data_IF_879410220912
#
_entry.id   IF_879410220912
#
_cell.length_a   1.000
_cell.length_b   1.000
_cell.length_c   1.000
_cell.angle_alpha   90.00
_cell.angle_beta   90.00
_cell.angle_gamma   90.00
#
_symmetry.space_group_name_H-M   'P 1'
#
loop_
_entity.id
_entity.type
_entity.pdbx_description
1 polymer ?
#
# COMPACT_ATOMS: atom_id res chain seq x y z
N UNK A 1 -12.88 -5.86 18.94
CA UNK A 1 -13.71 -6.55 17.10
C UNK A 1 -14.27 -5.44 16.40
N UNK A 2 -15.18 -4.25 17.25
CA UNK A 2 -15.01 -3.09 15.87
C UNK A 2 -14.19 -1.94 15.22
N UNK A 3 -13.20 -2.05 16.00
CA UNK A 3 -12.19 -1.15 15.34
C UNK A 3 -12.06 -1.95 14.01
N UNK A 4 -12.10 -3.32 13.85
CA UNK A 4 -11.75 -4.05 12.49
C UNK A 4 -13.10 -3.77 11.84
N UNK A 5 -14.49 -4.10 12.22
CA UNK A 5 -15.40 -4.33 11.79
C UNK A 5 -15.19 -2.68 11.04
N UNK A 6 -15.04 -1.77 11.79
CA UNK A 6 -14.94 -0.38 10.94
C UNK A 6 -14.04 0.25 10.18
N UNK A 7 -12.91 -0.66 9.62
CA UNK A 7 -11.84 -0.47 8.87
C UNK A 7 -12.09 -1.22 7.90
N UNK A 8 -12.58 -2.55 7.76
CA UNK A 8 -13.00 -3.11 6.79
C UNK A 8 -14.12 -2.96 6.29
N UNK A 9 -14.67 -2.01 6.37
CA UNK A 9 -16.29 -1.90 5.74
C UNK A 9 -16.55 -1.81 4.50
N UNK A 10 -15.62 -1.02 3.84
CA UNK A 10 -15.95 -0.35 2.56
C UNK A 10 -15.05 -1.65 1.58
N UNK A 11 -14.36 -2.96 2.57
CA UNK A 11 -13.49 -3.75 1.43
C UNK A 11 -14.47 -5.08 1.37
N UNK A 12 -15.74 -4.79 1.53
CA UNK A 12 -16.30 -6.57 1.53
C UNK A 12 -17.67 -6.39 1.35
N UNK A 13 -18.87 -7.20 0.27
CA UNK A 13 -19.95 -6.48 -0.18
C UNK A 13 -20.89 -6.80 0.57
N UNK A 14 -20.63 -7.59 1.54
CA UNK A 14 -21.70 -7.91 2.96
C UNK A 14 -20.95 -7.43 3.98
N UNK A 15 -22.01 -7.73 5.11
CA UNK A 15 -21.47 -7.83 6.78
C UNK A 15 -20.95 -8.96 7.08
N UNK A 16 -21.52 -10.23 6.89
CA UNK A 16 -21.73 -11.40 6.76
C UNK A 16 -20.55 -11.75 6.76
N UNK A 17 -20.01 -11.75 4.95
CA UNK A 17 -18.49 -12.01 4.83
C UNK A 17 -17.25 -11.56 5.52
N UNK A 18 -17.42 -10.15 5.79
CA UNK A 18 -16.44 -9.36 6.43
C UNK A 18 -16.21 -9.88 7.87
N UNK A 19 -17.73 -9.93 8.87
CA UNK A 19 -17.51 -10.58 9.84
C UNK A 19 -16.91 -12.06 10.33
N UNK A 20 -17.26 -12.96 8.83
CA UNK A 20 -16.30 -14.36 8.79
C UNK A 20 -15.05 -14.02 8.59
N UNK A 21 -14.39 -13.04 7.72
CA UNK A 21 -13.30 -13.00 7.83
C UNK A 21 -12.04 -12.42 9.02
N UNK A 22 -13.01 -11.57 9.53
CA UNK A 22 -12.65 -11.28 10.96
C UNK A 22 -12.50 -11.89 12.01
N UNK A 23 -13.69 -13.02 12.13
CA UNK A 23 -13.79 -13.86 13.42
C UNK A 23 -12.43 -14.88 12.85
N UNK A 24 -12.53 -15.83 11.46
CA UNK A 24 -11.29 -16.02 11.13
C UNK A 24 -9.76 -16.34 11.95
N UNK A 25 -9.62 -14.45 11.40
CA UNK A 25 -8.26 -14.08 11.41
C UNK A 25 -7.98 -14.53 13.61
N UNK A 26 -8.96 -13.87 13.56
CA UNK A 26 -9.51 -13.54 15.27
C UNK A 26 -9.35 -14.71 16.30
N UNK A 27 -9.65 -15.48 15.62
CA UNK A 27 -9.79 -17.28 15.99
C UNK A 27 -8.19 -17.98 16.14
N UNK A 28 -7.26 -17.61 14.95
CA UNK A 28 -5.57 -18.30 15.01
C UNK A 28 -4.72 -18.16 16.12
N UNK A 29 -4.44 -19.40 17.04
CA UNK A 29 -3.76 -19.40 18.03
C UNK A 29 -1.97 -19.02 17.46
N UNK A 30 -1.42 -18.65 18.44
CA UNK A 30 0.18 -18.07 17.87
C UNK A 30 0.69 -19.37 17.66
N UNK A 31 0.13 -20.84 18.11
CA UNK A 31 0.78 -22.04 17.43
C UNK A 31 0.94 -22.65 16.42
N UNK A 32 -0.23 -22.21 15.58
CA UNK A 32 -0.57 -22.18 14.43
C UNK A 32 0.44 -21.98 13.11
N UNK A 33 0.78 -22.35 12.09
CA UNK A 33 1.31 -21.49 10.84
C UNK A 33 0.54 -20.65 9.99
N UNK A 34 -0.69 -20.65 10.44
CA UNK A 34 -1.71 -19.57 10.06
C UNK A 34 -1.76 -18.90 10.86
N UNK A 35 -0.92 -18.25 11.76
CA UNK A 35 -0.93 -17.02 13.14
C UNK A 35 -0.45 -16.02 12.56
N UNK A 36 0.23 -16.31 10.80
CA UNK A 36 1.00 -15.28 10.39
C UNK A 36 -0.62 -14.22 9.71
N UNK A 37 -1.31 -14.77 9.38
CA UNK A 37 -2.37 -14.68 8.71
C UNK A 37 -3.54 -13.01 9.42
N UNK A 38 -3.30 -13.31 10.95
CA UNK A 38 -3.71 -12.59 12.11
C UNK A 38 -2.83 -11.44 12.27
N UNK A 39 -1.65 -12.12 12.09
CA UNK A 39 -0.59 -10.58 11.71
C UNK A 39 -0.05 -9.79 10.93
N UNK A 40 -0.14 -10.13 10.12
CA UNK A 40 -0.81 -9.78 9.12
C UNK A 40 -2.06 -8.68 8.36
N UNK A 41 -3.07 -8.80 8.91
CA UNK A 41 -4.28 -8.60 9.31
C UNK A 41 -4.11 -7.13 10.12
N UNK A 42 -3.33 -7.20 11.36
CA UNK A 42 -3.26 -6.33 12.07
C UNK A 42 -2.19 -4.97 11.97
N UNK A 43 -1.42 -5.69 11.37
CA UNK A 43 0.12 -5.03 11.05
C UNK A 43 -0.35 -4.19 9.90
N UNK A 44 -1.21 -4.85 8.50
CA UNK A 44 -1.93 -4.22 7.84
C UNK A 44 -2.76 -3.03 8.30
N UNK A 45 -3.73 -3.15 8.61
CA UNK A 45 -4.69 -2.45 9.42
C UNK A 45 -3.97 -1.49 10.30
N UNK A 46 -2.91 -1.28 11.12
CA UNK A 46 -1.95 -0.68 11.89
C UNK A 46 -1.53 0.62 10.95
N UNK A 47 -0.60 -0.13 10.01
CA UNK A 47 -0.05 0.89 9.06
C UNK A 47 -0.75 1.63 8.52
N UNK A 48 -1.80 0.93 7.81
CA UNK A 48 -2.93 1.63 6.88
C UNK A 48 -3.61 2.83 7.55
N UNK A 49 -3.80 2.49 9.12
CA UNK A 49 -4.90 3.75 9.95
C UNK A 49 -3.62 4.80 10.35
N UNK A 50 -2.31 4.57 10.71
CA UNK A 50 -1.12 5.44 10.36
C UNK A 50 -0.96 6.47 9.16
N UNK A 51 -1.45 5.68 8.05
CA UNK A 51 -1.50 6.67 7.16
C UNK A 51 -2.62 7.11 7.15
N UNK A 52 -3.62 7.03 7.27
CA UNK A 52 -5.17 7.79 7.51
C UNK A 52 -4.80 9.20 8.41
N UNK A 53 -3.75 8.93 9.33
CA UNK A 53 -4.02 9.66 10.32
C UNK A 53 -2.91 10.53 9.92
N UNK A 54 -1.82 10.85 9.03
CA UNK A 54 -1.19 11.80 8.84
C UNK A 54 -1.46 13.01 8.04
N UNK A 55 -2.94 13.40 8.10
CA UNK A 55 -3.38 14.42 7.58
C UNK A 55 -3.56 14.74 8.84
N UNK A 56 -4.02 14.71 10.00
CA UNK A 56 -4.50 15.14 10.95
C UNK A 56 -3.37 15.67 11.75
N UNK A 57 -2.03 14.87 11.21
CA UNK A 57 -0.92 14.81 12.21
C UNK A 57 0.31 16.14 11.51
N UNK A 58 0.53 15.66 10.01
CA UNK A 58 0.68 16.57 9.18
C UNK A 58 0.51 16.66 7.92
N UNK A 59 -0.85 17.96 8.09
CA UNK A 59 -1.46 17.90 6.78
C UNK A 59 -0.91 18.22 5.78
N UNK A 60 -1.04 18.23 4.16
CA UNK A 60 -0.62 18.03 3.08
C UNK A 60 0.81 17.89 3.02
N UNK A 61 1.44 16.36 3.80
CA UNK A 61 2.67 16.22 3.37
C UNK A 61 2.09 14.74 2.98
N UNK A 62 1.39 13.87 1.93
CA UNK A 62 0.97 13.13 1.52
C UNK A 62 2.35 12.36 0.98
N UNK A 63 3.50 12.52 0.72
CA UNK A 63 4.53 11.73 1.25
C UNK A 63 4.40 10.98 2.13
N UNK A 64 4.38 11.55 3.60
CA UNK A 64 4.04 10.71 4.40
C UNK A 64 3.34 9.81 4.61
N UNK A 65 1.96 10.26 4.08
CA UNK A 65 0.84 8.61 3.85
C UNK A 65 0.96 7.78 2.78
N UNK A 66 1.96 8.17 1.38
CA UNK A 66 2.10 7.37 1.13
C UNK A 66 3.41 6.21 1.91
N UNK A 67 4.24 6.96 2.44
CA UNK A 67 5.76 6.32 3.00
C UNK A 67 4.91 4.99 3.68
N UNK A 68 3.78 5.62 4.81
CA UNK A 68 2.86 4.39 5.19
C UNK A 68 2.59 3.34 4.98
N UNK A 69 1.82 3.59 3.23
CA UNK A 69 1.31 2.54 2.45
C UNK A 69 2.36 1.73 1.90
N UNK A 70 3.32 1.91 1.38
CA UNK A 70 4.60 1.14 0.91
C UNK A 70 5.16 0.41 2.12
N UNK A 71 5.15 0.66 3.57
CA UNK A 71 5.81 0.07 4.30
C UNK A 71 4.75 -1.34 4.74
N UNK A 72 3.54 -0.90 4.53
CA UNK A 72 2.52 -1.77 4.64
C UNK A 72 2.40 -2.55 3.85
N UNK A 73 2.48 -2.34 2.93
CA UNK A 73 2.91 -3.41 1.69
C UNK A 73 4.01 -4.33 1.70
N UNK A 74 5.33 -3.71 2.06
CA UNK A 74 6.64 -4.58 2.46
C UNK A 74 6.48 -5.51 3.56
N UNK A 75 5.81 -5.14 4.73
CA UNK A 75 5.71 -5.76 5.73
C UNK A 75 4.73 -7.28 5.90
N UNK A 76 3.60 -7.14 4.68
CA UNK A 76 2.70 -8.24 4.57
C UNK A 76 3.34 -9.19 3.55
N UNK A 77 4.07 -8.74 2.34
CA UNK A 77 4.68 -9.48 1.86
C UNK A 77 5.37 -10.41 3.00
N UNK A 78 6.19 -9.34 3.42
CA UNK A 78 7.99 -10.73 4.10
C UNK A 78 6.96 -11.45 5.16
N UNK A 79 6.16 -11.27 5.84
CA UNK A 79 5.36 -11.59 6.87
C UNK A 79 4.56 -13.42 6.32
N UNK A 80 4.34 -12.53 4.89
CA UNK A 80 3.27 -13.99 4.26
C UNK A 80 4.25 -15.00 3.80
N UNK A 81 5.52 -14.57 3.75
CA UNK A 81 6.89 -15.78 3.58
C UNK A 81 6.91 -16.42 4.77
N UNK A 82 7.20 -16.09 5.84
CA UNK A 82 7.69 -16.23 7.15
C UNK A 82 9.27 -16.20 7.45
N UNK A 83 9.97 -15.58 6.28
CA UNK A 83 11.27 -15.29 6.62
C UNK A 83 11.41 -13.83 6.56
N UNK A 84 12.47 -13.75 7.37
CA UNK A 84 13.29 -12.17 7.55
C UNK A 84 14.16 -11.92 6.01
N UNK A 85 13.36 -11.22 5.05
CA UNK A 85 14.23 -11.35 4.06
C UNK A 85 15.00 -10.03 4.12
N UNK A 86 15.92 -10.40 4.82
CA UNK A 86 17.24 -9.00 5.35
C UNK A 86 17.33 -8.21 3.91
N UNK A 87 17.32 -7.09 3.42
CA UNK A 87 17.90 -6.27 2.20
C UNK A 87 17.06 -6.29 1.04
N UNK A 88 16.22 -6.93 1.23
CA UNK A 88 15.09 -6.95 -0.35
C UNK A 88 13.69 -6.06 -0.04
N UNK A 89 13.66 -5.11 0.42
CA UNK A 89 12.44 -4.22 0.39
C UNK A 89 11.80 -3.78 -0.35
N UNK A 90 12.52 -3.44 -1.78
CA UNK A 90 11.56 -3.06 -2.62
C UNK A 90 11.20 -4.23 -3.47
N UNK A 91 12.29 -5.16 -3.68
CA UNK A 91 11.20 -6.61 -4.15
C UNK A 91 10.34 -7.00 -3.26
N UNK A 92 10.26 -6.69 -2.01
CA UNK A 92 8.93 -7.10 -1.20
C UNK A 92 7.79 -6.40 -1.67
N UNK A 93 7.59 -5.46 -1.86
CA UNK A 93 6.82 -4.25 -2.29
C UNK A 93 6.33 -4.79 -3.63
N UNK A 94 7.33 -4.96 -4.54
CA UNK A 94 6.92 -4.99 -5.80
C UNK A 94 6.52 -6.53 -6.49
N UNK A 95 6.72 -7.47 -5.01
CA UNK A 95 6.02 -9.21 -5.18
C UNK A 95 4.78 -8.80 -4.46
N UNK A 96 4.59 -7.64 -3.84
CA UNK A 96 3.28 -7.54 -2.74
C UNK A 96 2.07 -7.06 -4.10
N UNK A 97 2.24 -6.28 -5.03
CA UNK A 97 1.84 -5.57 -5.92
C UNK A 97 1.52 -6.51 -6.92
N UNK A 98 2.50 -7.56 -7.26
CA UNK A 98 2.57 -8.87 -8.30
C UNK A 98 1.71 -9.99 -7.98
N UNK A 99 1.67 -9.98 -6.38
CA UNK A 99 0.90 -11.52 -6.17
C UNK A 99 -0.11 -11.35 -5.22
N UNK A 100 -0.20 -10.12 -5.25
CA UNK A 100 -1.72 -9.58 -4.13
C UNK A 100 -2.30 -9.04 -4.48
N UNK A 101 -2.18 -8.18 -5.31
CA UNK A 101 -3.40 -7.14 -6.14
C UNK A 101 -3.35 -7.18 -7.25
N UNK A 102 -4.76 -7.08 -7.32
CA UNK A 102 -5.93 -7.78 -8.45
C UNK A 102 -5.38 -7.44 -10.15
N UNK A 103 -5.60 -7.63 -11.27
CA UNK A 103 -5.55 -7.07 -12.94
C UNK A 103 -6.08 -6.03 -12.37
N UNK A 104 -7.26 -5.63 -12.01
CA UNK A 104 -8.06 -4.36 -12.08
C UNK A 104 -7.46 -2.93 -11.65
N UNK A 105 -6.95 -4.00 -10.08
CA UNK A 105 -6.22 -2.74 -9.29
C UNK A 105 -5.15 -2.19 -9.53
N UNK A 106 -4.23 -3.33 -10.37
CA UNK A 106 -2.70 -3.17 -10.96
C UNK A 106 -3.49 -2.23 -12.59
N UNK A 107 -4.19 -2.05 -12.98
CA UNK A 107 -4.72 -1.39 -14.47
C UNK A 107 -5.20 0.02 -13.92
N UNK A 108 -5.96 0.36 -12.55
CA UNK A 108 -6.32 1.70 -11.95
C UNK A 108 -4.50 2.38 -11.54
N UNK A 109 -3.88 1.48 -11.37
CA UNK A 109 -2.55 2.04 -10.57
C UNK A 109 -1.55 2.30 -12.12
N UNK A 110 -1.55 1.48 -13.04
CA UNK A 110 -1.03 1.81 -14.12
C UNK A 110 -1.31 3.60 -14.79
N UNK A 111 -2.87 3.32 -14.61
CA UNK A 111 -3.39 4.47 -15.56
C UNK A 111 -3.89 5.97 -14.80
N UNK A 112 -3.20 5.58 -13.19
CA UNK A 112 -3.12 6.60 -12.35
C UNK A 112 -2.03 7.05 -12.12
N UNK A 113 -0.97 7.14 -12.31
CA UNK A 113 0.21 7.37 -12.33
C UNK A 113 1.05 7.03 -13.83
N UNK A 114 1.96 8.25 -14.17
CA UNK A 114 2.24 8.38 -15.23
C UNK A 114 3.88 8.81 -14.98
N UNK A 115 4.67 7.76 -15.60
CA UNK A 115 6.51 8.46 -15.34
C UNK A 115 6.63 9.55 -16.48
N UNK A 116 6.98 10.60 -16.54
CA UNK A 116 7.15 11.55 -17.44
C UNK A 116 8.93 11.27 -17.13
N UNK A 117 9.27 10.15 -18.79
CA UNK A 117 10.76 10.07 -19.18
C UNK A 117 11.14 11.18 -20.16
N UNK A 118 12.59 11.47 -19.86
CA UNK A 118 12.80 12.70 -21.30
C UNK A 118 12.86 11.61 -22.69
N UNK A 119 12.55 10.37 -22.68
CA UNK A 119 12.60 9.30 -23.70
C UNK A 119 10.78 9.21 -23.55
N UNK A 120 10.19 8.63 -24.79
CA UNK A 120 9.35 7.99 -24.82
C UNK A 120 8.72 6.65 -24.42
N UNK A 121 9.57 6.47 -23.67
CA UNK A 121 9.87 4.98 -23.03
C UNK A 121 8.24 4.56 -22.46
N UNK A 122 7.96 3.41 -22.87
CA UNK A 122 7.15 2.23 -22.08
C UNK A 122 8.03 2.39 -20.97
N UNK A 123 7.15 2.24 -20.09
CA UNK A 123 7.16 1.64 -17.97
C UNK A 123 5.85 0.61 -18.05
N UNK A 124 6.36 -0.07 -17.22
CA UNK A 124 5.51 -0.67 -17.00
C UNK A 124 5.17 -0.26 -15.09
N UNK A 125 4.45 -1.82 -14.55
CA UNK A 125 3.93 -1.47 -13.22
C UNK A 125 5.29 -1.82 -12.67
N UNK A 126 6.05 -2.55 -12.76
CA UNK A 126 7.30 -2.37 -11.75
C UNK A 126 8.09 -0.92 -11.92
N UNK A 127 8.08 -0.66 -13.10
CA UNK A 127 8.68 0.71 -13.15
C UNK A 127 7.96 2.08 -11.97
N UNK A 128 6.63 2.13 -11.85
CA UNK A 128 5.93 2.86 -10.74
C UNK A 128 5.99 2.34 -9.47
N UNK A 129 6.19 1.17 -9.22
CA UNK A 129 6.23 0.74 -8.09
C UNK A 129 7.60 1.25 -7.51
N UNK A 130 8.65 0.95 -8.44
CA UNK A 130 10.08 1.71 -8.08
C UNK A 130 9.99 2.99 -7.57
N UNK A 131 9.14 3.58 -8.54
CA UNK A 131 9.23 5.50 -8.05
C UNK A 131 8.77 5.17 -6.62
N UNK A 132 7.55 4.82 -6.77
CA UNK A 132 6.48 5.68 -5.57
C UNK A 132 7.83 4.37 -3.83
N UNK A 133 8.39 3.26 -4.45
CA UNK A 133 9.85 3.17 -3.45
C UNK A 133 10.74 4.39 -2.82
N UNK A 134 11.06 4.71 -4.28
CA UNK A 134 12.12 5.51 -3.91
C UNK A 134 11.50 6.91 -3.61
N UNK A 135 10.40 7.82 -3.49
CA UNK A 135 9.82 8.68 -2.78
C UNK A 135 9.69 7.90 -1.25
N UNK A 136 9.37 6.82 -1.02
CA UNK A 136 9.54 6.24 0.51
C UNK A 136 10.92 6.26 1.10
N UNK A 137 12.25 5.83 0.27
CA UNK A 137 13.46 5.97 0.72
C UNK A 137 14.04 7.83 0.72
N UNK A 138 13.71 8.34 -0.24
CA UNK A 138 13.69 10.26 0.05
C UNK A 138 13.18 10.60 1.32
N UNK A 139 12.02 9.91 1.92
CA UNK A 139 11.67 10.22 3.06
C UNK A 139 12.25 9.73 4.07
N UNK A 140 12.33 8.34 4.05
CA UNK A 140 13.22 7.91 5.45
C UNK A 140 14.59 8.50 5.88
N UNK A 141 14.97 8.71 4.64
CA UNK A 141 17.27 8.64 4.34
C UNK A 141 16.74 10.25 4.61
N UNK A 142 16.73 10.86 3.83
CA UNK A 142 16.98 12.48 3.60
C UNK A 142 15.86 13.42 4.15
N UNK A 143 14.88 12.48 4.81
CA UNK A 143 13.74 13.67 5.55
C UNK A 143 12.88 14.88 4.17
N UNK A 144 12.78 13.99 2.66
CA UNK A 144 12.43 14.73 1.75
C UNK A 144 10.38 14.35 1.94
N UNK A 145 9.83 15.42 2.65
CA UNK A 145 8.29 15.07 3.29
C UNK A 145 7.58 15.90 1.94
N UNK A 146 7.80 16.77 1.14
CA UNK A 146 7.21 17.56 0.21
C UNK A 146 7.69 17.12 -1.35
N UNK A 147 7.98 15.91 -1.63
CA UNK A 147 8.36 15.24 -2.87
C UNK A 147 7.06 14.38 -3.26
N UNK A 148 6.39 14.14 -2.88
CA UNK A 148 5.23 13.47 -3.65
C UNK A 148 3.59 14.06 -2.95
N UNK A 149 2.61 14.45 -4.03
CA UNK A 149 1.19 14.61 -3.31
C UNK A 149 0.51 13.42 -4.39
N UNK A 150 -0.68 13.32 -3.66
CA UNK A 150 -1.85 12.76 -4.52
C UNK A 150 -2.65 13.50 -4.91
N UNK A 151 -3.09 13.25 -6.26
CA UNK A 151 -4.05 13.71 -6.93
C UNK A 151 -5.52 14.49 -6.40
N UNK A 152 -5.90 15.53 -6.29
CA UNK A 152 -7.10 15.98 -6.02
C UNK A 152 -8.29 15.60 -6.70
N UNK A 153 -9.74 15.38 -6.13
CA UNK A 153 -11.13 15.27 -7.14
C UNK A 153 -11.33 17.07 -8.28
N UNK A 154 -10.10 17.91 -7.93
CA UNK A 154 -10.17 19.12 -8.98
C UNK A 154 -9.35 18.97 -10.08
N UNK A 155 -8.02 18.20 -9.75
CA UNK A 155 -6.64 18.44 -10.50
C UNK A 155 -5.90 17.53 -9.83
N UNK A 156 -5.32 17.04 -11.55
CA UNK A 156 -4.01 16.11 -11.28
C UNK A 156 -2.90 16.63 -10.71
N UNK A 157 -2.02 15.88 -9.80
CA UNK A 157 -0.70 15.83 -9.72
C UNK A 157 0.27 16.34 -10.02
N UNK A 158 0.64 17.06 -10.76
CA UNK A 158 2.20 16.70 -11.37
C UNK A 158 3.31 17.19 -10.25
N UNK A 159 3.94 16.01 -10.11
CA UNK A 159 5.56 16.71 -9.46
C UNK A 159 6.50 15.95 -10.36
N UNK A 160 7.36 17.63 -9.83
CA UNK A 160 8.44 17.86 -10.41
C UNK A 160 9.14 17.22 -9.46
N UNK A 161 10.21 16.29 -8.68
CA UNK A 161 10.93 16.08 -7.65
C UNK A 161 11.98 16.92 -7.90
N UNK A 162 12.01 18.15 -6.65
CA UNK A 162 13.48 18.84 -6.63
C UNK A 162 14.84 17.82 -6.36
N UNK A 163 15.43 17.28 -6.86
CA UNK A 163 16.30 16.48 -5.79
C UNK A 163 15.86 14.87 -6.87
N UNK A 164 14.95 14.50 -7.19
CA UNK A 164 14.77 13.33 -7.71
C UNK A 164 14.45 13.52 -9.49
N UNK A 165 15.33 12.19 -9.90
CA UNK A 165 15.32 12.73 -11.40
C UNK A 165 14.06 12.04 -12.54
N UNK A 166 13.39 11.67 -11.39
CA UNK A 166 11.73 11.06 -11.45
C UNK A 166 10.65 12.18 -11.54
N UNK A 167 10.10 12.39 -12.78
CA UNK A 167 8.49 13.23 -12.93
C UNK A 167 7.56 12.31 -13.18
N UNK A 168 6.59 13.05 -11.86
CA UNK A 168 5.65 11.81 -11.83
C UNK A 168 3.91 13.06 -12.10
N UNK A 169 3.40 12.30 -13.22
CA UNK A 169 2.06 12.89 -12.56
C UNK A 169 1.02 11.28 -12.56
N UNK A 170 0.58 12.38 -10.97
CA UNK A 170 -0.62 11.48 -10.95
C UNK A 170 -1.98 11.90 -10.69
N UNK A 171 -2.62 11.07 -10.98
CA UNK A 171 -4.16 11.25 -11.11
C UNK A 171 -4.76 10.69 -10.25
N UNK A 172 -4.01 9.51 -9.79
CA UNK A 172 -4.77 8.98 -8.36
C UNK A 172 -4.93 9.55 -7.44
N UNK A 173 -6.20 9.51 -6.60
CA UNK A 173 -6.15 10.08 -5.43
C UNK A 173 -6.10 9.24 -3.94
N UNK A 174 -5.48 9.28 -3.38
CA UNK A 174 -5.08 8.78 -1.81
C UNK A 174 -5.74 7.39 -1.49
N UNK A 175 -7.28 7.89 -1.64
CA UNK A 175 -8.28 6.79 -1.51
C UNK A 175 -8.36 5.24 -1.90
N UNK A 176 -7.84 5.79 -3.58
CA UNK A 176 -7.95 4.46 -4.43
C UNK A 176 -6.56 3.83 -4.11
N UNK A 177 -5.42 4.24 -4.30
CA UNK A 177 -4.19 3.77 -3.67
C UNK A 177 -4.31 2.80 -2.32
N UNK A 178 -4.85 3.69 -1.50
CA UNK A 178 -5.24 3.58 -0.10
C UNK A 178 -6.51 2.15 -0.36
N UNK A 179 -7.52 2.09 -1.21
CA UNK A 179 -8.37 0.51 -1.21
C UNK A 179 -7.49 -0.35 -2.02
N UNK A 180 -6.90 0.03 -2.77
CA UNK A 180 -6.08 -1.16 -3.86
C UNK A 180 -5.17 -2.26 -2.36
N UNK A 181 -4.40 -1.07 -2.06
CA UNK A 181 -3.41 -2.08 -1.02
C UNK A 181 -4.30 -2.41 0.25
N UNK A 182 -5.33 -2.18 0.78
CA UNK A 182 -5.98 -3.07 1.62
C UNK A 182 -6.31 -4.19 1.04
N UNK A 183 -7.04 -3.96 -0.20
CA UNK A 183 -7.82 -5.07 -0.97
C UNK A 183 -6.71 -6.20 -1.09
N UNK A 184 -5.23 -5.60 -1.88
CA UNK A 184 -4.21 -6.47 -1.76
C UNK A 184 -3.86 -7.13 -0.07
N UNK A 185 -3.67 -7.01 0.85
CA UNK A 185 -4.03 -7.24 2.14
C UNK A 185 -5.13 -8.51 2.52
N UNK A 186 -5.90 -8.08 2.41
CA UNK A 186 -7.42 -8.91 2.46
C UNK A 186 -6.99 -10.16 2.23
N UNK A 187 -6.64 -10.36 0.22
CA UNK A 187 -6.15 -11.27 -0.25
C UNK A 187 -4.91 -11.94 0.18
N UNK A 188 -4.22 -11.17 0.85
CA UNK A 188 -2.79 -11.71 1.41
C UNK A 188 -2.81 -12.75 2.51
N UNK A 189 -3.81 -12.17 3.80
CA UNK A 189 -4.15 -12.83 4.78
C UNK A 189 -5.17 -13.71 4.37
N UNK A 190 -6.25 -13.89 3.09
CA UNK A 190 -6.98 -15.15 3.06
C UNK A 190 -5.97 -16.05 2.72
N UNK A 191 -5.78 -16.03 1.80
CA UNK A 191 -4.41 -17.12 1.27
C UNK A 191 -3.98 -17.88 2.42
N UNK A 192 -3.53 -17.39 3.55
CA UNK A 192 -2.84 -18.10 4.67
C UNK A 192 -3.74 -18.35 5.70
N UNK A 193 -4.92 -18.09 5.53
CA UNK A 193 -6.26 -18.80 6.57
C UNK A 193 -6.58 -20.01 5.80
N UNK A 194 -6.82 -20.26 4.40
CA UNK A 194 -7.32 -21.79 4.00
C UNK A 194 -5.85 -22.58 4.04
#
# INVERSE_FOLDING_TARGET
MEQWIHFYKEYFESEKERNRFILKCESLRPQSDSHKAKIMMHQGKRLVSIANEMESVAGGRDSLKLMFLIIACENVYKLSLGKSLRGDSNKSVKKFFNVFVSPEDKEILTKGIHLITPEESDYDLADIIDALYKIRCDIVHEGYYWGFDFACKRYPTVLSGRGTDLQLRVSLQYEDLRGIIVRGIIRAVERHIN
#
